data_IF_228154043846
#
_entry.id   IF_228154043846
#
_cell.length_a   1.000
_cell.length_b   1.000
_cell.length_c   1.000
_cell.angle_alpha   90.00
_cell.angle_beta   90.00
_cell.angle_gamma   90.00
#
_symmetry.space_group_name_H-M   'P 1'
#
loop_
_entity.id
_entity.type
_entity.pdbx_description
1 polymer ?
#
# COMPACT_ATOMS: atom_id res chain seq x y z
N UNK A 1 -7.57 1.87 8.24
CA UNK A 1 -6.51 2.86 7.00
C UNK A 1 -6.19 2.06 5.99
N UNK A 2 -5.79 2.69 5.03
CA UNK A 2 -5.38 2.07 3.41
C UNK A 2 -4.31 3.17 3.30
N UNK A 3 -2.90 2.94 3.00
CA UNK A 3 -1.99 3.68 2.67
C UNK A 3 -1.47 2.48 1.00
N UNK A 4 -0.63 3.47 0.19
CA UNK A 4 0.29 3.12 -0.61
C UNK A 4 0.88 3.22 -0.62
N UNK A 5 2.17 2.27 -0.55
CA UNK A 5 3.52 1.83 -0.37
C UNK A 5 4.84 2.40 -1.52
N UNK A 6 4.50 2.08 -2.89
CA UNK A 6 4.96 1.95 -3.68
C UNK A 6 5.30 3.03 -4.19
N UNK A 7 6.90 3.00 -4.90
CA UNK A 7 7.36 4.47 -5.77
C UNK A 7 7.03 3.78 -7.05
N UNK A 8 7.63 5.37 -7.89
CA UNK A 8 7.69 4.83 -9.39
C UNK A 8 8.64 4.91 -9.83
N UNK A 9 9.01 3.93 -11.01
CA UNK A 9 10.53 5.00 -11.61
C UNK A 9 10.45 5.82 -12.17
N UNK A 10 11.43 7.25 -11.52
CA UNK A 10 11.65 8.64 -11.95
C UNK A 10 13.13 9.05 -12.14
N UNK A 11 13.32 8.42 -12.86
CA UNK A 11 15.28 8.53 -12.34
C UNK A 11 15.76 10.39 -12.98
N UNK A 12 15.08 10.67 -13.03
CA UNK A 12 15.32 12.18 -13.50
C UNK A 12 14.76 12.86 -12.12
N UNK A 13 13.73 12.43 -11.15
CA UNK A 13 13.77 13.07 -10.05
C UNK A 13 14.65 13.79 -9.06
N UNK A 14 14.94 14.51 -8.68
CA UNK A 14 15.50 15.18 -7.62
C UNK A 14 16.47 14.20 -6.53
N UNK A 15 15.41 13.64 -6.41
CA UNK A 15 15.04 12.52 -5.04
C UNK A 15 14.89 10.93 -5.67
N UNK A 16 15.15 10.98 -6.88
CA UNK A 16 15.40 9.55 -6.84
C UNK A 16 16.40 8.46 -6.61
N UNK A 17 16.03 7.49 -5.70
CA UNK A 17 17.15 6.18 -5.45
C UNK A 17 17.98 6.03 -6.19
N UNK A 18 18.97 5.82 -5.84
CA UNK A 18 20.49 5.96 -6.74
C UNK A 18 20.61 4.48 -7.51
N UNK A 19 20.04 3.53 -7.12
CA UNK A 19 20.14 2.05 -6.87
C UNK A 19 19.22 2.04 -8.32
N UNK A 20 18.18 2.24 -8.08
CA UNK A 20 16.64 1.84 -8.88
C UNK A 20 16.12 3.33 -9.79
N UNK A 21 16.55 4.49 -9.15
CA UNK A 21 15.78 5.46 -10.24
C UNK A 21 14.52 5.51 -9.45
N UNK A 22 13.94 4.91 -8.53
CA UNK A 22 12.61 4.85 -7.92
C UNK A 22 12.19 6.10 -7.25
N UNK A 23 11.36 6.69 -7.27
CA UNK A 23 10.90 7.80 -6.09
C UNK A 23 9.62 8.43 -6.04
N UNK A 24 8.82 8.88 -5.01
CA UNK A 24 7.80 8.54 -4.52
C UNK A 24 7.18 10.07 -4.92
N UNK A 25 6.62 9.96 -6.16
CA UNK A 25 5.91 10.61 -6.69
C UNK A 25 4.45 11.56 -6.95
N UNK A 26 4.18 10.10 -6.25
CA UNK A 26 2.82 10.48 -6.58
C UNK A 26 1.76 10.62 -5.05
N UNK A 27 2.91 11.07 -3.94
CA UNK A 27 2.37 11.08 -2.55
C UNK A 27 2.19 9.96 -1.70
N UNK A 28 2.47 8.86 -2.05
CA UNK A 28 2.53 7.23 -1.13
C UNK A 28 3.43 7.31 -0.21
N UNK A 29 4.29 8.10 0.24
CA UNK A 29 5.14 8.00 1.45
C UNK A 29 4.32 9.00 2.33
N UNK A 30 3.62 10.00 1.75
CA UNK A 30 2.46 11.09 2.10
C UNK A 30 1.66 10.14 3.29
N UNK A 31 0.67 9.07 2.01
CA UNK A 31 -0.19 8.22 2.39
C UNK A 31 0.15 7.37 3.99
N UNK A 32 1.27 6.66 3.22
CA UNK A 32 2.12 6.28 4.69
C UNK A 32 2.50 7.18 5.76
N UNK A 33 2.63 8.08 5.84
CA UNK A 33 3.21 8.75 7.33
C UNK A 33 1.47 9.49 7.79
N UNK A 34 0.46 9.06 7.15
CA UNK A 34 -0.88 9.33 7.38
C UNK A 34 -1.14 8.67 8.29
N UNK A 35 -1.14 7.35 7.63
CA UNK A 35 -1.67 5.95 8.21
C UNK A 35 -0.80 5.76 9.51
N UNK A 36 0.46 5.84 9.91
CA UNK A 36 1.02 5.84 11.23
C UNK A 36 0.54 7.62 11.79
N UNK A 37 0.14 8.65 11.57
CA UNK A 37 -0.25 9.49 12.48
C UNK A 37 -1.79 8.97 13.23
N UNK A 38 -2.57 8.45 12.28
CA UNK A 38 -3.67 7.54 12.09
C UNK A 38 -3.76 6.90 13.29
N UNK A 39 -2.90 5.93 12.65
CA UNK A 39 -2.59 4.59 13.86
C UNK A 39 -2.14 5.24 15.46
N UNK A 40 -1.52 5.65 15.56
CA UNK A 40 -0.83 6.89 16.59
C UNK A 40 -2.52 7.21 17.20
N UNK A 41 -2.95 8.40 16.95
CA UNK A 41 -4.35 8.95 17.16
C UNK A 41 -4.88 8.05 17.61
N UNK A 42 -5.59 6.77 17.08
CA UNK A 42 -6.16 5.82 17.37
C UNK A 42 -6.11 4.84 18.60
N UNK A 43 -4.70 5.05 18.60
CA UNK A 43 -4.36 4.39 20.04
C UNK A 43 -4.40 4.91 21.51
N UNK A 44 -4.12 6.04 21.02
CA UNK A 44 -4.72 7.13 22.67
C UNK A 44 -5.99 7.07 22.54
N UNK A 45 -7.09 6.49 21.97
CA UNK A 45 -8.39 6.51 22.41
C UNK A 45 -9.09 4.74 22.41
N UNK A 46 -8.41 4.04 22.03
CA UNK A 46 -8.86 2.84 21.39
C UNK A 46 -9.95 2.10 22.67
N UNK A 47 -9.56 2.37 23.96
CA UNK A 47 -9.85 1.97 25.41
C UNK A 47 -11.72 2.21 24.96
N UNK A 48 -11.94 3.53 24.22
CA UNK A 48 -12.91 3.87 24.25
C UNK A 48 -13.64 3.99 22.67
N UNK A 49 -13.23 2.93 22.15
CA UNK A 49 -13.87 2.39 20.70
C UNK A 49 -14.16 0.98 21.16
N UNK A 50 -14.98 0.56 20.06
CA UNK A 50 -15.56 -0.61 20.09
C UNK A 50 -15.06 -1.23 19.03
N UNK A 51 -14.32 -2.91 18.79
CA UNK A 51 -13.66 -3.30 17.57
C UNK A 51 -12.30 -3.44 17.41
N UNK A 52 -12.12 -3.17 16.27
CA UNK A 52 -10.35 -3.80 16.17
C UNK A 52 -9.64 -2.64 15.11
N UNK A 53 -8.67 -1.98 15.07
CA UNK A 53 -8.47 -1.23 13.63
C UNK A 53 -7.55 -2.09 13.02
N UNK A 54 -7.29 -2.20 11.48
CA UNK A 54 -6.33 -2.63 11.00
C UNK A 54 -5.62 -1.68 10.10
N UNK A 55 -4.02 -2.18 9.55
CA UNK A 55 -3.26 -0.90 9.32
C UNK A 55 -3.18 -1.35 7.60
N UNK A 56 -3.51 -1.40 6.80
CA UNK A 56 -2.53 -1.20 5.52
C UNK A 56 -1.86 -0.60 4.96
N UNK A 57 -0.65 -1.09 4.67
CA UNK A 57 0.45 -0.43 3.89
C UNK A 57 0.33 -1.54 2.30
N UNK A 58 -0.34 -0.88 1.37
CA UNK A 58 -0.50 -1.55 -0.05
C UNK A 58 0.76 -1.52 -1.11
N UNK A 59 1.26 -2.21 -1.07
CA UNK A 59 2.45 -2.10 -2.52
C UNK A 59 1.67 -1.92 -3.70
N UNK A 60 2.10 -1.85 -4.58
CA UNK A 60 2.01 -2.42 -5.75
C UNK A 60 0.65 -1.27 -6.13
N UNK A 61 0.68 -0.34 -5.98
CA UNK A 61 -0.53 0.65 -6.68
C UNK A 61 -0.52 0.89 -7.85
N UNK A 62 0.75 1.35 -8.60
CA UNK A 62 1.05 1.51 -9.46
C UNK A 62 1.57 0.92 -10.76
N UNK A 63 1.28 -0.47 -10.19
CA UNK A 63 1.99 -1.41 -11.19
C UNK A 63 2.71 -1.63 -12.40
N UNK A 64 3.76 -0.68 -12.18
CA UNK A 64 5.02 -0.28 -13.12
C UNK A 64 5.64 -1.50 -13.82
N UNK A 65 6.07 -2.42 -12.58
CA UNK A 65 6.97 -3.84 -13.08
C UNK A 65 6.12 -4.90 -13.94
N UNK A 66 5.76 -5.00 -15.46
CA UNK A 66 4.49 -5.21 -15.66
C UNK A 66 5.06 -6.82 -16.37
N UNK A 67 6.43 -7.03 -16.52
CA UNK A 67 6.80 -7.73 -17.39
C UNK A 67 7.17 -8.83 -15.90
N UNK A 68 7.80 -8.54 -14.77
CA UNK A 68 7.93 -9.36 -13.12
C UNK A 68 7.00 -9.56 -12.74
N UNK A 69 5.89 -9.00 -12.78
CA UNK A 69 4.66 -9.58 -12.10
C UNK A 69 4.00 -10.72 -13.33
N UNK A 70 3.86 -10.68 -14.10
CA UNK A 70 3.55 -11.74 -15.46
C UNK A 70 3.87 -12.87 -14.67
N UNK A 71 5.27 -12.77 -15.07
CA UNK A 71 6.48 -14.30 -14.33
C UNK A 71 5.92 -14.27 -13.10
N UNK A 72 5.36 -13.80 -12.04
CA UNK A 72 5.05 -13.85 -10.61
C UNK A 72 3.41 -14.93 -10.53
N UNK A 73 2.56 -14.18 -11.57
CA UNK A 73 1.45 -14.43 -11.81
C UNK A 73 1.82 -16.08 -12.80
N UNK A 74 2.25 -16.19 -13.71
CA UNK A 74 2.52 -17.51 -14.42
C UNK A 74 3.54 -18.61 -13.88
N UNK A 75 3.87 -18.14 -12.43
CA UNK A 75 4.55 -19.15 -11.31
C UNK A 75 3.30 -19.05 -9.96
N UNK A 76 2.06 -18.60 -10.64
CA UNK A 76 1.04 -18.76 -9.43
C UNK A 76 1.17 -18.19 -7.80
N UNK A 77 2.09 -16.98 -8.11
CA UNK A 77 2.74 -16.09 -6.69
C UNK A 77 1.46 -15.11 -6.52
N UNK A 78 0.73 -14.97 -7.54
CA UNK A 78 0.23 -13.62 -8.04
C UNK A 78 -1.36 -14.29 -8.66
N UNK A 79 -2.64 -13.30 -8.46
CA UNK A 79 -3.44 -13.79 -9.24
C UNK A 79 -3.66 -12.36 -9.96
N UNK A 80 -3.36 -11.09 -9.25
CA UNK A 80 -3.97 -9.99 -9.32
C UNK A 80 -2.57 -8.84 -10.08
N UNK A 81 -2.82 -8.08 -10.36
CA UNK A 81 -0.91 -7.08 -10.88
C UNK A 81 -0.84 -5.84 -9.63
N UNK A 82 -2.50 -5.28 -9.26
CA UNK A 82 -2.38 -4.23 -7.96
C UNK A 82 -2.28 -5.04 -6.78
N UNK A 83 -1.86 -4.65 -5.86
CA UNK A 83 -1.57 -4.89 -4.16
C UNK A 83 -2.80 -5.03 -3.70
N UNK A 84 -3.69 -4.01 -3.67
CA UNK A 84 -5.25 -3.57 -2.76
C UNK A 84 -5.90 -5.12 -3.94
N UNK A 85 -5.78 -4.99 -5.02
CA UNK A 85 -6.57 -6.69 -5.83
C UNK A 85 -5.86 -7.93 -5.07
N UNK A 86 -5.08 -7.89 -4.74
CA UNK A 86 -4.03 -9.26 -4.09
C UNK A 86 -4.72 -9.24 -3.12
N UNK A 87 -4.44 -8.62 -2.47
CA UNK A 87 -4.71 -8.41 -0.60
C UNK A 87 -6.54 -9.00 -0.91
N UNK A 88 -7.06 -8.16 -1.37
CA UNK A 88 -8.86 -8.63 -1.41
C UNK A 88 -8.78 -10.25 -1.74
N UNK A 89 -8.11 -10.75 -2.67
CA UNK A 89 -7.97 -12.07 -3.38
C UNK A 89 -7.23 -12.91 -2.50
N UNK A 90 -6.85 -12.66 -1.46
CA UNK A 90 -5.71 -13.43 -0.62
C UNK A 90 -6.57 -13.45 0.50
N UNK A 91 -8.19 -12.59 1.35
CA UNK A 91 -8.82 -12.53 1.74
C UNK A 91 -8.12 -11.85 2.87
N UNK A 92 -7.59 -10.79 2.71
CA UNK A 92 -7.07 -9.85 3.82
C UNK A 92 -7.97 -8.76 4.01
N UNK A 93 -9.34 -8.80 3.46
CA UNK A 93 -10.33 -7.94 4.02
C UNK A 93 -11.57 -8.64 4.48
N UNK A 94 -11.36 -9.52 4.39
CA UNK A 94 -12.65 -10.84 4.68
C UNK A 94 -13.37 -10.23 5.90
N UNK A 95 -12.64 -9.96 6.73
CA UNK A 95 -13.38 -9.17 8.55
C UNK A 95 -13.13 -7.98 8.25
N UNK A 96 -12.93 -7.34 7.65
CA UNK A 96 -13.00 -5.68 7.04
C UNK A 96 -14.57 -5.36 7.10
N UNK A 97 -15.27 -4.62 8.01
CA UNK A 97 -16.51 -4.25 8.20
C UNK A 97 -16.50 -2.45 7.14
N UNK A 98 -15.34 -1.78 7.65
CA UNK A 98 -15.10 -0.65 6.74
C UNK A 98 -13.52 -0.24 6.21
N UNK A 99 -13.14 0.20 5.37
CA UNK A 99 -11.87 0.86 4.55
C UNK A 99 -12.35 2.06 4.42
N UNK A 100 -11.04 2.71 4.73
CA UNK A 100 -11.16 4.26 4.40
C UNK A 100 -9.22 4.50 3.86
N UNK A 101 -9.36 5.44 3.03
CA UNK A 101 -7.90 5.77 2.45
C UNK A 101 -7.84 7.41 1.77
N UNK A 102 -6.95 8.17 1.77
CA UNK A 102 -6.84 9.56 1.17
C UNK A 102 -5.82 9.71 0.83
N UNK A 103 -5.73 10.67 -0.64
CA UNK A 103 -4.50 10.58 -1.63
C UNK A 103 -4.33 11.93 -1.55
#
# INVERSE_FOLDING_TARGET
MVGELDAILCPRHPRADDLTGAAHCCGHNVQIANMFAVAMGLQAVMDELAGDVVLFAVPAEEMIEIDYRNKLREQGKLKYMGGKQQLIYEGAFDDIDMAMQMH
#
